data_IF_334602273989
#
_entry.id   IF_334602273989
#
_cell.length_a   1.000
_cell.length_b   1.000
_cell.length_c   1.000
_cell.angle_alpha   90.00
_cell.angle_beta   90.00
_cell.angle_gamma   90.00
#
_symmetry.space_group_name_H-M   'P 1'
#
loop_
_entity.id
_entity.type
_entity.pdbx_description
1 polymer ?
#
# COMPACT_ATOMS: atom_id res chain seq x y z
N UNK A 1 54.71 -5.05 29.80
CA UNK A 1 54.53 -6.06 28.91
C UNK A 1 52.74 -6.76 29.22
N UNK A 2 53.12 -7.14 30.44
CA UNK A 2 52.24 -8.27 31.05
C UNK A 2 50.84 -7.45 31.64
N UNK A 3 51.21 -6.42 31.86
CA UNK A 3 49.96 -5.43 32.11
C UNK A 3 49.29 -4.59 31.31
N UNK A 4 49.87 -4.18 30.22
CA UNK A 4 49.13 -4.00 29.08
C UNK A 4 48.36 -4.55 28.17
N UNK A 5 48.35 -6.31 28.34
CA UNK A 5 47.68 -7.32 27.53
C UNK A 5 46.58 -7.14 28.34
N UNK A 6 46.51 -7.57 29.38
CA UNK A 6 45.42 -7.85 30.77
C UNK A 6 45.11 -6.44 29.89
N UNK A 7 44.84 -5.08 30.35
CA UNK A 7 43.93 -4.27 29.97
C UNK A 7 43.14 -4.35 28.81
N UNK A 8 44.28 -4.97 27.21
CA UNK A 8 43.77 -5.24 26.40
C UNK A 8 42.88 -6.33 26.27
N UNK A 9 43.02 -7.19 27.14
CA UNK A 9 42.12 -8.72 26.75
C UNK A 9 40.73 -7.66 27.66
N UNK A 10 41.03 -6.99 28.59
CA UNK A 10 39.09 -6.78 29.08
C UNK A 10 38.51 -5.63 28.03
N UNK A 11 38.97 -4.74 27.56
CA UNK A 11 38.51 -4.00 26.24
C UNK A 11 38.26 -4.39 25.44
N UNK A 12 38.49 -5.88 24.83
CA UNK A 12 37.72 -6.32 23.97
C UNK A 12 36.78 -7.08 24.41
N UNK A 13 36.50 -7.35 25.58
CA UNK A 13 35.71 -8.19 26.74
C UNK A 13 33.93 -7.57 26.74
N UNK A 14 34.51 -6.03 26.88
CA UNK A 14 33.24 -5.11 26.86
C UNK A 14 32.78 -4.76 25.44
N UNK A 15 33.58 -4.91 24.43
CA UNK A 15 33.66 -4.87 23.09
C UNK A 15 32.22 -5.78 22.65
N UNK A 16 32.21 -6.68 23.10
CA UNK A 16 31.61 -7.88 23.12
C UNK A 16 30.04 -7.59 23.99
N UNK A 17 29.87 -7.01 24.13
CA UNK A 17 28.32 -6.70 24.66
C UNK A 17 27.64 -7.12 23.44
N UNK A 18 26.44 -7.86 23.26
CA UNK A 18 25.47 -7.82 22.18
C UNK A 18 24.57 -6.20 22.78
N UNK A 19 24.79 -5.62 21.30
CA UNK A 19 24.50 -4.05 21.49
C UNK A 19 22.99 -4.57 21.27
N UNK A 20 21.57 -4.46 22.42
CA UNK A 20 20.94 -4.68 22.50
C UNK A 20 19.77 -4.16 21.59
N UNK A 21 19.11 -5.27 20.52
CA UNK A 21 18.71 -4.84 19.40
C UNK A 21 16.92 -3.90 19.90
N UNK A 22 17.10 -2.58 19.38
CA UNK A 22 16.49 -1.59 19.78
C UNK A 22 15.05 -1.60 18.87
N UNK A 23 14.37 -2.01 19.55
CA UNK A 23 12.62 -3.07 19.44
C UNK A 23 11.56 -1.51 19.69
N UNK A 24 11.94 -0.29 18.93
CA UNK A 24 11.02 0.77 19.11
C UNK A 24 11.46 1.58 17.92
N UNK A 25 11.02 2.63 17.71
CA UNK A 25 10.97 4.12 16.98
C UNK A 25 10.54 4.95 17.63
N UNK A 26 11.19 6.42 17.94
CA UNK A 26 10.69 7.59 17.77
C UNK A 26 10.23 8.37 16.92
N UNK A 27 8.92 8.15 16.84
CA UNK A 27 7.92 9.41 15.81
C UNK A 27 7.22 10.68 16.59
N UNK A 28 7.50 11.61 15.76
CA UNK A 28 7.21 12.90 16.32
C UNK A 28 7.22 13.98 15.36
N UNK A 29 6.47 15.13 15.79
CA UNK A 29 6.38 15.94 14.70
C UNK A 29 5.87 17.08 15.14
N UNK A 30 5.47 18.19 14.01
CA UNK A 30 4.31 19.44 13.86
C UNK A 30 3.61 19.40 13.29
N UNK A 31 2.55 19.89 13.93
CA UNK A 31 1.33 19.80 12.69
C UNK A 31 0.65 21.25 12.90
N UNK A 32 0.43 21.84 11.30
CA UNK A 32 0.19 23.23 11.61
C UNK A 32 -1.11 23.59 11.19
N UNK A 33 -2.06 24.18 11.41
CA UNK A 33 -3.69 24.48 10.81
C UNK A 33 -4.43 23.15 10.77
N UNK A 34 -4.17 22.46 12.14
CA UNK A 34 -5.18 21.05 12.33
C UNK A 34 -6.01 21.39 13.50
N UNK A 35 -7.20 20.92 13.00
CA UNK A 35 -8.26 20.57 13.99
C UNK A 35 -8.50 19.74 14.69
N UNK A 36 -7.57 18.43 14.35
CA UNK A 36 -7.59 17.49 15.51
C UNK A 36 -6.97 17.32 16.27
N UNK A 37 -7.12 16.89 17.78
CA UNK A 37 -6.69 16.41 19.00
C UNK A 37 -5.91 14.93 18.74
N UNK A 38 -5.51 14.11 17.57
CA UNK A 38 -4.38 13.32 17.64
C UNK A 38 -4.05 13.45 16.07
N UNK A 39 -3.18 12.82 16.21
CA UNK A 39 -2.50 11.96 14.59
C UNK A 39 -2.58 9.91 15.32
N UNK A 40 -3.23 9.69 13.84
CA UNK A 40 -3.67 7.94 14.04
C UNK A 40 -2.24 7.08 13.08
N UNK A 41 -1.92 6.26 13.94
CA UNK A 41 -0.74 5.47 13.61
C UNK A 41 -1.61 4.36 13.41
N UNK A 42 -1.60 3.55 11.56
CA UNK A 42 -2.19 2.22 11.91
C UNK A 42 -1.49 1.48 10.70
N UNK A 43 -1.96 0.20 10.49
CA UNK A 43 -1.47 -0.97 9.72
C UNK A 43 -2.74 -2.03 9.62
N UNK A 44 -2.89 -2.69 9.16
CA UNK A 44 -3.88 -4.07 9.37
C UNK A 44 -4.54 -4.49 11.23
N UNK A 45 -3.36 -5.03 11.98
CA UNK A 45 -3.60 -5.43 12.83
C UNK A 45 -2.55 -4.62 14.27
N UNK A 46 -2.55 -3.00 14.11
CA UNK A 46 -2.38 -2.35 14.89
C UNK A 46 -2.99 -0.33 14.70
N UNK A 47 -3.05 0.13 15.55
CA UNK A 47 -3.85 1.09 15.59
C UNK A 47 -3.49 1.59 16.79
N UNK A 48 -2.74 2.90 16.73
CA UNK A 48 -2.36 3.96 18.09
C UNK A 48 -2.81 5.54 17.46
N UNK A 49 -3.63 6.45 18.81
CA UNK A 49 -3.71 7.54 18.61
C UNK A 49 -2.49 8.02 19.20
N UNK A 50 -1.94 9.05 18.78
CA UNK A 50 -0.56 9.67 19.61
C UNK A 50 -1.74 11.47 19.67
N UNK A 51 -1.75 11.85 21.15
CA UNK A 51 -2.16 12.92 20.96
C UNK A 51 -1.20 14.00 20.25
N UNK A 52 -1.85 14.87 19.93
CA UNK A 52 -1.44 16.47 19.34
C UNK A 52 -1.51 17.40 20.21
N UNK A 53 -0.87 18.38 20.87
CA UNK A 53 -0.44 19.35 21.66
C UNK A 53 -1.45 20.70 21.22
N UNK A 54 -1.37 21.26 22.21
CA UNK A 54 -2.14 23.21 21.81
C UNK A 54 -1.39 23.59 20.86
N UNK A 55 -0.27 23.26 20.58
CA UNK A 55 1.20 24.14 19.63
C UNK A 55 1.10 23.18 18.62
N UNK A 56 0.33 22.15 18.32
CA UNK A 56 0.59 21.20 17.10
C UNK A 56 1.52 20.53 16.93
N UNK A 57 1.95 20.04 18.27
CA UNK A 57 3.07 19.03 18.35
C UNK A 57 2.77 17.68 18.85
N UNK A 58 3.43 16.91 18.54
CA UNK A 58 3.51 15.34 18.94
C UNK A 58 4.73 14.83 19.14
N UNK A 59 4.56 13.43 20.11
CA UNK A 59 5.60 12.56 20.47
C UNK A 59 5.40 11.26 21.05
N UNK A 60 5.79 10.52 20.32
CA UNK A 60 5.38 9.24 21.04
C UNK A 60 6.54 8.00 20.63
N UNK A 61 6.75 7.10 21.71
CA UNK A 61 7.57 5.78 21.17
C UNK A 61 6.80 4.87 20.82
N UNK A 62 6.96 4.13 19.56
CA UNK A 62 6.08 3.32 19.00
C UNK A 62 7.30 1.69 18.79
N UNK A 63 6.62 0.58 19.95
CA UNK A 63 6.86 -0.48 19.51
C UNK A 63 6.00 -1.38 18.77
N UNK A 64 6.80 -1.59 17.33
CA UNK A 64 6.08 -2.32 16.55
C UNK A 64 7.00 -3.17 15.35
N UNK A 65 6.58 -3.82 14.15
CA UNK A 65 7.41 -4.16 13.54
C UNK A 65 7.58 -3.77 12.80
N UNK A 66 8.71 -3.60 11.84
CA UNK A 66 9.12 -2.58 10.84
C UNK A 66 8.59 -3.12 9.42
N UNK A 67 8.08 -2.32 8.81
CA UNK A 67 7.17 -2.20 7.18
C UNK A 67 6.54 -1.09 7.29
N UNK A 68 5.62 -0.86 5.95
CA UNK A 68 4.46 0.09 5.67
C UNK A 68 3.24 -0.14 7.15
N UNK A 69 3.21 1.54 7.70
CA UNK A 69 2.02 1.60 7.95
C UNK A 69 1.19 2.90 7.61
N UNK A 70 0.08 3.83 7.98
CA UNK A 70 -0.25 4.89 7.50
C UNK A 70 -0.72 5.63 8.50
N UNK A 71 -0.44 6.71 8.38
CA UNK A 71 -1.20 8.07 9.50
C UNK A 71 -2.61 8.50 8.95
N UNK A 72 -3.02 8.96 9.74
CA UNK A 72 -4.14 10.02 9.43
C UNK A 72 -4.02 10.86 10.35
N UNK A 73 -5.10 12.02 9.89
CA UNK A 73 -5.00 13.44 10.92
C UNK A 73 -6.20 13.90 10.25
N UNK A 74 -7.38 14.27 10.83
CA UNK A 74 -8.96 14.14 10.53
C UNK A 74 -8.83 12.99 9.76
N UNK A 75 -9.24 13.94 8.56
CA UNK A 75 -9.73 13.12 7.09
C UNK A 75 -8.72 12.59 5.90
N UNK A 76 -7.54 13.27 6.13
CA UNK A 76 -5.80 12.93 5.97
C UNK A 76 -5.20 12.19 6.06
N UNK A 77 -4.71 11.21 4.83
CA UNK A 77 -3.82 10.31 5.39
C UNK A 77 -3.22 9.98 4.27
N UNK A 78 -1.83 9.73 4.37
CA UNK A 78 -0.13 9.16 3.73
C UNK A 78 -0.11 8.22 4.44
N UNK A 79 0.99 7.56 3.27
CA UNK A 79 1.73 6.35 4.08
C UNK A 79 3.15 6.79 5.04
N UNK A 80 3.77 5.81 5.70
CA UNK A 80 5.06 5.94 6.39
C UNK A 80 5.35 4.26 6.34
N UNK A 81 6.83 4.53 6.58
CA UNK A 81 7.53 3.27 6.64
C UNK A 81 8.82 3.83 7.95
N UNK A 82 8.22 2.51 8.79
CA UNK A 82 8.42 2.44 9.89
C UNK A 82 9.89 1.41 10.49
N UNK A 83 10.48 1.71 10.72
CA UNK A 83 11.70 1.00 11.34
C UNK A 83 12.09 1.40 12.54
N UNK A 84 12.17 -0.17 13.69
CA UNK A 84 12.87 -0.05 14.97
C UNK A 84 14.29 0.45 14.98
N UNK A 85 14.85 1.26 16.15
CA UNK A 85 16.13 1.78 16.68
C UNK A 85 16.30 3.22 15.05
N UNK A 86 15.72 3.93 14.72
CA UNK A 86 15.47 5.12 13.85
C UNK A 86 14.33 6.13 14.40
N UNK A 87 14.81 7.08 14.09
CA UNK A 87 14.06 8.28 14.59
C UNK A 87 13.10 9.51 13.54
N UNK A 88 12.18 9.17 13.37
CA UNK A 88 11.21 10.33 12.48
C UNK A 88 10.53 11.11 13.39
N UNK A 89 10.80 12.31 12.69
CA UNK A 89 9.96 13.20 12.68
C UNK A 89 9.14 14.13 11.21
N UNK A 90 7.96 14.21 11.77
CA UNK A 90 7.07 14.54 10.44
C UNK A 90 6.52 16.14 11.02
N UNK A 91 6.76 17.01 9.61
CA UNK A 91 6.19 18.38 9.43
C UNK A 91 5.40 18.51 8.39
N UNK A 92 3.71 19.07 9.15
CA UNK A 92 2.64 19.07 7.83
C UNK A 92 1.85 20.77 8.10
N UNK A 93 1.57 20.85 7.32
CA UNK A 93 0.37 21.64 7.11
C UNK A 93 -0.66 21.15 6.44
N UNK A 94 -2.19 21.20 7.30
CA UNK A 94 -2.88 20.23 6.62
C UNK A 94 -3.99 20.72 6.14
N UNK A 95 -3.49 22.49 5.37
CA UNK A 95 -4.01 23.29 3.94
C UNK A 95 -3.06 22.88 2.85
N UNK A 96 -2.30 22.26 3.01
CA UNK A 96 -1.90 22.03 2.11
C UNK A 96 -1.07 20.25 2.08
N UNK A 97 -1.73 19.58 2.26
CA UNK A 97 -1.16 18.10 2.87
C UNK A 97 -0.43 17.58 1.92
N UNK A 98 -0.59 16.89 1.42
CA UNK A 98 0.70 16.27 0.19
C UNK A 98 1.49 17.31 0.08
N UNK A 99 1.71 18.61 -0.09
CA UNK A 99 2.82 19.10 -0.54
C UNK A 99 3.33 19.75 0.53
N UNK A 100 3.37 19.47 1.96
CA UNK A 100 4.08 20.49 3.01
C UNK A 100 4.74 19.13 3.77
N UNK A 101 3.84 17.78 3.22
CA UNK A 101 4.68 16.63 3.97
C UNK A 101 6.12 16.69 4.07
N UNK A 102 7.05 16.49 5.65
CA UNK A 102 8.32 16.81 5.18
C UNK A 102 8.69 15.63 6.19
N UNK A 103 9.54 15.08 6.14
CA UNK A 103 10.19 14.52 6.89
C UNK A 103 11.63 14.85 7.66
N UNK A 104 12.04 14.37 8.48
CA UNK A 104 13.33 14.53 8.93
C UNK A 104 13.68 13.22 10.42
N UNK A 105 15.37 13.27 10.56
CA UNK A 105 15.30 12.04 11.44
C UNK A 105 16.53 11.11 11.04
N UNK A 106 16.57 10.00 11.52
CA UNK A 106 17.20 8.20 10.87
C UNK A 106 16.48 8.10 9.78
N UNK A 107 14.92 7.80 10.01
CA UNK A 107 14.55 7.03 8.87
C UNK A 107 13.47 8.44 8.21
N UNK A 108 14.03 9.29 7.66
CA UNK A 108 13.45 10.10 6.89
C UNK A 108 13.85 10.09 5.48
N UNK A 109 14.83 9.52 5.21
CA UNK A 109 14.85 9.05 3.47
C UNK A 109 13.96 8.66 2.85
N UNK A 110 13.81 7.50 3.84
CA UNK A 110 12.94 6.53 2.88
C UNK A 110 11.21 6.97 2.67
N UNK A 111 10.77 7.71 3.92
CA UNK A 111 9.72 8.47 4.34
C UNK A 111 9.38 9.56 3.14
N UNK A 112 10.65 10.41 2.87
CA UNK A 112 10.40 11.36 2.17
C UNK A 112 10.00 10.88 0.75
N UNK A 113 10.95 9.49 0.42
CA UNK A 113 10.40 9.31 -1.35
C UNK A 113 9.41 8.97 -1.12
N UNK A 114 8.76 8.15 -0.38
CA UNK A 114 6.87 8.18 -0.46
C UNK A 114 6.37 9.49 -0.69
N UNK A 115 6.71 10.33 0.44
CA UNK A 115 5.91 11.20 0.23
C UNK A 115 5.91 12.29 -1.38
N UNK A 116 6.95 12.49 -1.60
CA UNK A 116 7.19 12.43 -2.61
C UNK A 116 7.08 11.68 -4.07
N UNK A 117 6.81 10.65 -4.20
CA UNK A 117 6.02 9.93 -5.20
C UNK A 117 4.57 9.94 -5.02
N UNK A 118 3.55 10.03 -4.05
CA UNK A 118 2.54 10.32 -4.01
C UNK A 118 2.48 12.20 -4.58
N UNK A 119 3.15 13.05 -3.98
CA UNK A 119 2.79 14.54 -4.76
C UNK A 119 3.21 14.73 -6.65
N UNK A 120 4.45 13.56 -7.05
CA UNK A 120 4.74 13.29 -8.13
C UNK A 120 3.32 12.86 -8.94
N UNK A 121 2.64 11.67 -8.82
CA UNK A 121 1.18 11.54 -8.92
C UNK A 121 0.29 12.12 -9.15
N UNK A 122 0.03 12.82 -7.92
CA UNK A 122 -1.02 14.02 -7.83
C UNK A 122 -0.79 15.18 -8.88
N UNK A 123 0.21 15.64 -9.19
CA UNK A 123 0.53 16.70 -9.53
C UNK A 123 0.26 16.56 -11.25
N UNK A 124 0.93 14.83 -11.79
CA UNK A 124 0.98 15.11 -13.32
C UNK A 124 0.06 14.25 -13.24
N UNK A 125 -0.81 13.49 -12.46
CA UNK A 125 -2.31 13.35 -13.15
C UNK A 125 -3.06 14.70 -13.09
N UNK A 126 -2.87 15.13 -12.21
CA UNK A 126 -3.77 16.73 -12.12
C UNK A 126 -5.35 16.14 -12.07
N UNK A 127 -5.88 17.23 -13.16
CA UNK A 127 -7.50 17.02 -12.77
C UNK A 127 -8.04 15.38 -13.46
N UNK A 128 -8.75 14.82 -12.66
CA UNK A 128 -9.22 13.57 -12.80
C UNK A 128 -9.99 13.15 -14.23
N UNK A 129 -10.64 14.18 -14.05
CA UNK A 129 -11.74 14.16 -15.48
C UNK A 129 -10.76 14.20 -16.84
N UNK A 130 -10.29 15.61 -16.75
CA UNK A 130 -8.88 15.43 -18.02
C UNK A 130 -8.06 14.37 -18.09
N UNK A 131 -7.52 14.03 -17.06
CA UNK A 131 -6.65 12.55 -17.16
C UNK A 131 -7.29 11.47 -18.00
N UNK A 132 -8.43 11.08 -17.59
CA UNK A 132 -9.25 9.52 -17.95
C UNK A 132 -10.19 9.72 -18.95
N UNK A 133 -10.32 11.43 -19.49
CA UNK A 133 -10.66 12.04 -21.25
C UNK A 133 -10.02 11.60 -22.21
N UNK A 134 -8.29 11.15 -21.45
CA UNK A 134 -7.74 11.54 -22.95
C UNK A 134 -7.76 10.31 -23.86
N UNK A 135 -7.57 9.87 -25.04
CA UNK A 135 -7.14 9.36 -26.19
C UNK A 135 -6.50 7.90 -25.33
N UNK A 136 -6.36 7.06 -26.19
CA UNK A 136 -5.55 5.97 -25.32
C UNK A 136 -3.88 6.13 -25.58
N UNK A 137 -3.80 6.68 -26.77
CA UNK A 137 -2.30 6.73 -26.64
C UNK A 137 -1.87 7.77 -25.73
N UNK A 138 -2.88 9.08 -25.89
CA UNK A 138 -2.02 10.01 -24.85
C UNK A 138 -2.18 9.38 -23.31
N UNK A 139 -2.88 8.74 -23.02
CA UNK A 139 -3.45 7.75 -21.33
C UNK A 139 -1.75 7.30 -21.32
N UNK A 140 -1.88 6.28 -22.15
CA UNK A 140 -0.55 5.60 -22.06
C UNK A 140 0.56 6.12 -21.61
N UNK A 141 1.06 7.41 -22.78
CA UNK A 141 2.13 8.34 -22.58
C UNK A 141 2.11 9.40 -21.26
N UNK A 142 1.10 9.38 -20.71
CA UNK A 142 1.00 9.89 -19.23
C UNK A 142 1.16 8.99 -18.36
N UNK A 143 0.80 7.81 -18.12
CA UNK A 143 0.66 6.81 -17.45
C UNK A 143 2.47 6.08 -17.28
N UNK A 144 2.94 6.31 -18.48
CA UNK A 144 4.43 6.02 -18.62
C UNK A 144 5.21 7.04 -18.07
N UNK A 145 5.04 8.25 -18.40
CA UNK A 145 5.41 9.45 -17.68
C UNK A 145 5.49 9.78 -16.02
N UNK A 146 4.58 9.30 -15.72
CA UNK A 146 4.20 9.48 -14.38
C UNK A 146 5.29 8.33 -13.80
N UNK A 147 5.08 6.99 -14.03
CA UNK A 147 6.07 6.04 -13.91
C UNK A 147 7.61 6.33 -13.88
N UNK A 148 8.02 7.22 -15.15
CA UNK A 148 9.29 7.08 -15.56
C UNK A 148 9.81 8.30 -14.42
N UNK A 149 8.85 9.29 -14.08
CA UNK A 149 9.32 10.29 -13.05
C UNK A 149 9.81 9.87 -11.83
N UNK A 150 8.47 8.78 -11.35
CA UNK A 150 8.91 8.23 -10.26
C UNK A 150 9.68 7.08 -10.13
N UNK A 151 10.57 6.55 -10.87
CA UNK A 151 11.56 5.59 -11.05
C UNK A 151 12.70 6.34 -10.94
N UNK A 152 12.86 7.48 -11.75
CA UNK A 152 13.80 8.59 -11.54
C UNK A 152 13.88 9.52 -10.05
N UNK A 153 13.15 9.24 -9.57
CA UNK A 153 12.75 10.01 -8.45
C UNK A 153 13.09 9.18 -7.16
N UNK A 154 12.64 7.74 -7.03
CA UNK A 154 13.51 6.79 -6.72
C UNK A 154 15.16 6.61 -6.60
N UNK A 155 15.31 6.38 -7.91
CA UNK A 155 16.79 6.70 -8.37
C UNK A 155 17.92 7.13 -8.29
N UNK A 156 17.35 8.51 -7.89
CA UNK A 156 18.25 9.21 -7.18
C UNK A 156 18.74 9.77 -5.81
N UNK A 157 17.60 8.69 -5.12
CA UNK A 157 17.91 8.99 -3.56
C UNK A 157 19.00 8.01 -2.78
N UNK A 158 19.01 8.19 -2.08
CA UNK A 158 20.18 7.23 -0.91
C UNK A 158 19.73 6.78 0.02
N UNK A 159 19.01 5.54 -0.27
CA UNK A 159 18.38 5.12 0.94
C UNK A 159 18.34 3.29 0.30
N UNK A 160 17.71 2.80 1.48
CA UNK A 160 17.77 1.23 1.63
C UNK A 160 17.54 0.26 0.50
N UNK A 161 18.69 -0.47 0.09
CA UNK A 161 17.97 -1.05 -1.52
C UNK A 161 16.83 -1.83 -1.71
N UNK A 162 16.42 -2.36 -0.96
CA UNK A 162 15.31 -3.36 -0.64
C UNK A 162 14.27 -2.73 -0.61
N UNK A 163 14.06 -1.99 0.05
CA UNK A 163 12.94 -0.20 -0.53
C UNK A 163 13.19 0.07 -1.69
N UNK A 164 14.26 0.56 -1.98
CA UNK A 164 14.19 0.72 -3.15
C UNK A 164 13.78 -0.47 -4.09
N UNK A 165 14.31 -1.21 -4.11
CA UNK A 165 13.50 -2.46 -4.85
C UNK A 165 11.75 -2.32 -4.83
N UNK A 166 11.20 -2.18 -3.83
CA UNK A 166 10.32 -2.42 -3.65
C UNK A 166 9.39 -1.32 -4.22
N UNK A 167 9.92 -0.02 -3.71
CA UNK A 167 9.00 1.16 -4.73
C UNK A 167 9.32 0.99 -5.81
N UNK A 168 10.43 0.72 -6.88
CA UNK A 168 10.39 0.60 -8.44
C UNK A 168 9.37 -0.42 -8.54
N UNK A 169 9.07 -1.33 -8.09
CA UNK A 169 8.01 -2.78 -8.47
C UNK A 169 6.61 -1.67 -8.27
N UNK A 170 6.45 -1.32 -7.27
CA UNK A 170 4.99 -0.06 -6.56
C UNK A 170 5.10 0.62 -7.80
N UNK A 171 5.82 1.00 -8.63
CA UNK A 171 5.99 2.14 -9.34
C UNK A 171 5.39 1.29 -10.87
N UNK A 172 5.71 0.23 -11.13
CA UNK A 172 5.07 -0.79 -12.12
C UNK A 172 3.85 -1.15 -12.12
N UNK A 173 3.55 -1.61 -10.64
CA UNK A 173 1.82 -2.56 -10.37
C UNK A 173 1.19 -1.27 -10.72
N UNK A 174 1.58 0.62 -9.70
CA UNK A 174 0.52 1.05 -10.51
C UNK A 174 0.51 1.80 -11.79
N UNK A 175 1.63 1.91 -12.44
CA UNK A 175 1.60 1.46 -14.25
C UNK A 175 0.26 0.97 -14.57
N UNK A 176 0.73 -0.68 -14.57
CA UNK A 176 -0.10 -2.15 -14.72
C UNK A 176 -1.79 -1.26 -14.74
N UNK A 177 -2.62 -1.28 -12.93
CA UNK A 177 -3.15 -0.82 -12.51
C UNK A 177 -4.02 0.18 -12.92
N UNK A 178 -2.88 1.66 -13.86
CA UNK A 178 -3.60 2.47 -14.16
C UNK A 178 -4.22 2.00 -15.76
N UNK A 179 -3.42 1.47 -16.73
CA UNK A 179 -4.31 0.54 -17.98
C UNK A 179 -5.42 -0.03 -17.45
N UNK A 180 -5.15 -1.06 -16.68
CA UNK A 180 -6.50 -2.15 -16.36
C UNK A 180 -7.94 -1.15 -15.96
N UNK A 181 -7.76 0.12 -15.16
CA UNK A 181 -8.48 0.52 -14.72
C UNK A 181 -9.37 1.28 -15.55
N UNK A 182 -8.69 2.38 -16.67
CA UNK A 182 -8.77 3.00 -17.87
C UNK A 182 -9.59 3.18 -18.54
N UNK A 183 -10.46 1.61 -18.74
CA UNK A 183 -11.42 1.32 -20.00
C UNK A 183 -12.74 1.87 -18.95
N UNK A 184 -12.70 2.03 -18.13
CA UNK A 184 -13.83 2.03 -16.97
C UNK A 184 -14.57 3.67 -16.60
N UNK A 185 -12.89 4.07 -16.02
CA UNK A 185 -12.91 5.64 -15.86
C UNK A 185 -13.24 6.40 -17.47
N UNK A 186 -12.58 5.98 -18.12
CA UNK A 186 -12.72 6.71 -19.69
C UNK A 186 -14.31 6.67 -19.76
N UNK A 187 -14.96 5.52 -19.82
CA UNK A 187 -16.46 5.54 -20.00
C UNK A 187 -16.65 6.48 -19.03
N UNK A 188 -16.62 6.81 -18.28
CA UNK A 188 -17.37 7.74 -17.20
C UNK A 188 -16.91 8.87 -16.96
N UNK A 189 -15.94 9.23 -17.09
CA UNK A 189 -15.47 11.20 -17.32
C UNK A 189 -15.25 11.39 -18.92
N UNK A 190 -14.90 10.27 -19.56
CA UNK A 190 -15.28 11.06 -20.98
C UNK A 190 -17.02 10.85 -21.36
N UNK A 191 -17.97 10.58 -21.00
CA UNK A 191 -19.08 10.06 -21.12
C UNK A 191 -19.51 9.78 -22.54
N UNK A 192 -18.59 7.91 -22.46
CA UNK A 192 -18.57 7.31 -23.77
C UNK A 192 -19.42 6.05 -23.10
N UNK A 193 -20.22 5.22 -22.52
CA UNK A 193 -20.96 4.24 -22.07
C UNK A 193 -20.52 3.23 -22.54
N UNK A 194 -20.25 2.93 -23.62
CA UNK A 194 -20.18 2.13 -24.59
C UNK A 194 -18.52 1.73 -25.15
N UNK A 195 -18.27 2.86 -24.75
CA UNK A 195 -16.21 2.62 -25.03
C UNK A 195 -15.43 1.42 -24.39
N UNK A 196 -14.70 0.96 -25.83
CA UNK A 196 -13.80 -0.58 -25.47
C UNK A 196 -12.55 0.38 -25.93
N UNK A 197 -11.65 -0.22 -25.52
CA UNK A 197 -10.32 0.06 -25.84
C UNK A 197 -9.86 -0.72 -26.99
N UNK A 198 -8.87 -0.29 -27.74
CA UNK A 198 -8.23 -1.04 -29.12
C UNK A 198 -7.72 -2.17 -28.76
N UNK A 199 -7.32 -3.25 -29.58
CA UNK A 199 -6.42 -4.45 -29.68
C UNK A 199 -5.02 -3.69 -29.59
N UNK A 200 -4.58 -2.37 -29.69
CA UNK A 200 -3.58 -1.58 -29.83
C UNK A 200 -3.39 -1.35 -28.13
N UNK A 201 -4.08 -0.80 -27.31
CA UNK A 201 -4.10 -0.66 -26.23
C UNK A 201 -4.54 -2.03 -25.59
N UNK A 202 -4.56 -3.50 -25.52
CA UNK A 202 -4.14 -4.04 -25.22
C UNK A 202 -3.09 -4.45 -25.44
N UNK A 203 -2.12 -4.50 -26.00
CA UNK A 203 -0.76 -4.84 -26.23
C UNK A 203 0.06 -3.77 -25.46
N UNK A 204 -0.30 -3.11 -25.02
CA UNK A 204 0.32 -2.24 -24.04
C UNK A 204 0.46 -2.45 -22.71
N UNK A 205 -0.29 -3.58 -22.24
CA UNK A 205 -0.49 -3.98 -21.02
C UNK A 205 0.83 -4.91 -20.73
N UNK A 206 0.65 -4.29 -18.93
CA UNK A 206 1.88 -4.96 -18.31
C UNK A 206 1.05 -6.41 -17.58
N UNK A 207 2.79 -6.99 -18.14
CA UNK A 207 2.89 -8.70 -17.42
C UNK A 207 2.95 -8.63 -16.19
N UNK A 208 2.53 -8.90 -15.59
CA UNK A 208 2.64 -9.31 -13.44
C UNK A 208 2.07 -11.00 -13.27
N UNK A 209 2.54 -11.37 -11.91
CA UNK A 209 1.98 -12.64 -11.19
C UNK A 209 0.88 -12.50 -10.65
N UNK A 210 -0.19 -12.88 -11.26
CA UNK A 210 -1.38 -12.92 -10.49
C UNK A 210 -1.23 -13.15 -9.08
N UNK A 211 0.12 -14.02 -8.75
CA UNK A 211 0.13 -15.02 -7.70
C UNK A 211 1.59 -14.88 -6.82
N UNK A 212 1.96 -13.71 -6.72
CA UNK A 212 3.56 -13.59 -5.66
C UNK A 212 2.56 -12.81 -4.59
N UNK A 213 2.86 -13.98 -3.36
CA UNK A 213 2.83 -13.53 -2.30
C UNK A 213 3.61 -12.97 -1.24
N UNK A 214 5.06 -12.12 -2.15
CA UNK A 214 5.89 -12.01 -1.17
C UNK A 214 5.53 -10.31 -1.27
N UNK A 215 5.09 -9.94 -3.05
CA UNK A 215 4.66 -8.58 -3.34
C UNK A 215 3.57 -8.24 -2.71
N UNK A 216 2.27 -9.36 -2.38
CA UNK A 216 1.46 -8.86 -1.82
C UNK A 216 1.64 -8.61 0.00
N UNK A 217 2.38 -9.41 0.20
CA UNK A 217 3.06 -8.96 1.67
C UNK A 217 3.03 -7.78 2.21
N UNK A 218 3.91 -7.10 1.04
CA UNK A 218 4.96 -6.02 1.49
C UNK A 218 4.70 -4.50 0.33
N UNK A 219 3.41 -4.91 -0.74
CA UNK A 219 3.25 -3.67 -1.57
C UNK A 219 1.71 -3.68 -1.52
N UNK A 220 1.19 -2.24 -0.91
CA UNK A 220 -0.15 -2.11 -1.25
C UNK A 220 -0.61 -1.66 -2.98
N UNK A 221 0.53 -1.36 -3.57
CA UNK A 221 0.30 -1.06 -5.19
C UNK A 221 -0.28 -2.45 -5.61
N UNK A 222 0.66 -3.23 -5.19
CA UNK A 222 0.20 -5.19 -5.50
C UNK A 222 -1.20 -5.77 -5.21
N UNK A 223 -1.18 -5.41 -4.00
CA UNK A 223 -2.44 -5.36 -3.27
C UNK A 223 -3.51 -4.89 -4.19
N UNK A 224 -3.07 -3.52 -4.57
CA UNK A 224 -4.55 -2.99 -5.48
C UNK A 224 -4.56 -3.24 -6.83
N UNK A 225 -3.69 -3.39 -7.20
CA UNK A 225 -3.67 -4.44 -8.76
C UNK A 225 -4.31 -5.35 -8.53
N UNK A 226 -4.03 -6.39 -7.73
CA UNK A 226 -4.83 -7.70 -7.34
C UNK A 226 -6.12 -7.70 -6.98
N UNK A 227 -6.60 -6.60 -6.32
CA UNK A 227 -8.28 -6.74 -6.28
C UNK A 227 -8.65 -6.23 -7.20
N UNK A 228 -7.71 -4.96 -8.44
CA UNK A 228 -8.66 -4.56 -9.40
C UNK A 228 -8.66 -5.21 -10.07
N UNK A 229 -7.89 -6.26 -10.70
CA UNK A 229 -8.13 -7.70 -11.68
C UNK A 229 -9.01 -8.85 -10.93
N UNK A 230 -9.43 -9.02 -9.82
CA UNK A 230 -10.17 -9.96 -8.97
C UNK A 230 -11.42 -9.26 -9.34
N UNK A 231 -12.02 -7.74 -9.41
CA UNK A 231 -12.93 -6.84 -9.46
C UNK A 231 -13.87 -7.07 -10.95
N UNK A 232 -12.41 -7.00 -11.76
CA UNK A 232 -12.71 -7.00 -13.25
C UNK A 232 -13.16 -8.47 -13.07
N UNK A 233 -12.27 -9.37 -13.19
CA UNK A 233 -13.06 -10.77 -13.35
C UNK A 233 -14.62 -11.31 -12.76
N UNK A 234 -14.96 -10.33 -11.73
CA UNK A 234 -16.45 -10.33 -11.22
C UNK A 234 -17.34 -9.78 -12.28
N UNK A 235 -16.83 -8.57 -12.74
CA UNK A 235 -17.67 -7.75 -12.96
C UNK A 235 -18.01 -8.14 -14.67
N UNK A 236 -16.74 -8.89 -15.08
CA UNK A 236 -16.94 -9.96 -16.41
C UNK A 236 -17.79 -10.90 -16.36
N UNK A 237 -18.62 -11.47 -15.52
CA UNK A 237 -19.59 -12.45 -15.16
C UNK A 237 -20.47 -12.19 -15.94
N UNK A 238 -20.77 -13.09 -16.69
CA UNK A 238 -22.65 -13.01 -16.94
C UNK A 238 -23.69 -12.40 -15.95
N UNK A 239 -24.55 -11.73 -16.31
CA UNK A 239 -25.55 -11.43 -16.04
C UNK A 239 -26.24 -12.79 -15.31
N UNK A 240 -26.31 -14.33 -16.00
CA UNK A 240 -27.27 -15.19 -15.43
C UNK A 240 -26.92 -15.79 -13.78
N UNK A 241 -25.68 -15.57 -13.59
CA UNK A 241 -25.32 -16.02 -12.38
C UNK A 241 -25.10 -15.19 -11.31
N UNK A 242 -25.42 -15.20 -9.93
CA UNK A 242 -25.48 -14.41 -8.56
C UNK A 242 -23.61 -13.90 -8.71
N UNK A 243 -24.09 -13.01 -8.13
CA UNK A 243 -22.86 -11.86 -7.45
C UNK A 243 -21.45 -13.15 -6.85
N UNK A 244 -22.59 -13.72 -5.85
CA UNK A 244 -21.95 -14.82 -5.00
C UNK A 244 -20.90 -16.11 -5.92
N UNK A 245 -21.80 -16.57 -7.13
CA UNK A 245 -20.92 -17.72 -7.75
C UNK A 245 -19.77 -16.73 -9.11
N UNK A 246 -20.49 -15.54 -9.17
CA UNK A 246 -19.31 -14.50 -9.85
C UNK A 246 -17.93 -14.57 -9.12
N UNK A 247 -18.19 -14.03 -7.62
CA UNK A 247 -16.73 -14.15 -6.47
C UNK A 247 -16.50 -15.59 -6.84
N UNK A 248 -16.85 -16.49 -6.98
CA UNK A 248 -16.72 -18.16 -6.68
C UNK A 248 -15.88 -18.38 -8.05
N UNK A 249 -16.19 -18.06 -9.30
CA UNK A 249 -15.22 -18.22 -10.62
C UNK A 249 -14.29 -17.17 -10.47
N UNK A 250 -14.04 -16.10 -10.18
CA UNK A 250 -13.25 -15.49 -10.59
C UNK A 250 -12.29 -15.78 -9.30
N UNK A 251 -12.44 -16.55 -8.21
CA UNK A 251 -11.31 -16.72 -7.33
C UNK A 251 -10.59 -18.06 -7.89
N UNK A 252 -11.32 -19.06 -8.67
CA UNK A 252 -10.56 -19.93 -8.78
C UNK A 252 -9.21 -19.96 -9.67
N UNK A 253 -9.18 -18.87 -10.18
CA UNK A 253 -8.10 -18.69 -10.80
C UNK A 253 -6.83 -18.75 -9.98
N UNK A 254 -6.81 -17.87 -8.25
CA UNK A 254 -5.64 -17.74 -7.54
C UNK A 254 -5.95 -19.28 -7.32
N UNK A 255 -4.63 -19.84 -7.08
CA UNK A 255 -4.05 -21.49 -6.25
C UNK A 255 -4.15 -20.83 -4.57
N UNK A 256 -4.67 -22.19 -3.60
CA UNK A 256 -4.69 -22.06 -2.30
C UNK A 256 -3.56 -21.19 -2.01
N UNK A 257 -3.69 -20.39 -0.35
CA UNK A 257 -2.70 -19.95 -0.27
C UNK A 257 -3.21 -18.09 0.20
N UNK A 258 -2.11 -17.46 0.68
CA UNK A 258 -2.80 -16.26 0.86
C UNK A 258 -3.48 -14.90 0.39
N UNK A 259 -2.74 -15.16 -0.85
CA UNK A 259 -3.72 -14.12 -1.55
C UNK A 259 -5.15 -14.36 -2.00
N UNK A 260 -5.75 -15.88 -2.31
CA UNK A 260 -7.04 -15.93 -2.20
C UNK A 260 -7.45 -16.28 -0.49
N UNK A 261 -6.95 -16.57 0.10
CA UNK A 261 -7.49 -16.48 1.58
C UNK A 261 -8.01 -14.75 1.67
N UNK A 262 -7.29 -14.21 1.11
CA UNK A 262 -7.42 -12.46 1.13
C UNK A 262 -8.63 -12.07 0.65
N UNK A 263 -8.38 -12.12 -0.67
CA UNK A 263 -9.92 -12.05 -1.53
C UNK A 263 -10.75 -12.87 -0.68
N UNK A 264 -11.41 -14.10 -0.53
CA UNK A 264 -12.47 -14.37 0.32
C UNK A 264 -12.77 -13.62 1.05
N UNK A 265 -11.47 -13.37 1.72
CA UNK A 265 -11.96 -12.84 3.19
C UNK A 265 -12.65 -11.11 3.34
N UNK A 266 -11.88 -10.52 2.06
CA UNK A 266 -12.64 -9.66 2.07
C UNK A 266 -14.12 -9.39 1.54
N UNK A 267 -14.06 -10.41 0.23
CA UNK A 267 -15.49 -10.92 0.10
C UNK A 267 -16.51 -11.49 0.82
N UNK A 268 -16.47 -11.82 2.20
CA UNK A 268 -17.12 -12.84 3.00
C UNK A 268 -18.30 -12.51 2.93
N UNK A 269 -18.60 -10.88 3.44
CA UNK A 269 -19.74 -10.81 3.63
C UNK A 269 -21.00 -10.82 2.42
N UNK A 270 -20.81 -11.05 1.41
CA UNK A 270 -21.44 -11.04 -0.11
C UNK A 270 -21.68 -12.77 -0.22
N UNK A 271 -20.65 -13.17 0.26
CA UNK A 271 -20.57 -14.50 0.11
C UNK A 271 -21.16 -15.16 0.98
N UNK A 272 -21.89 -14.64 2.12
CA UNK A 272 -22.45 -15.09 3.32
C UNK A 272 -23.67 -14.32 3.45
N UNK A 273 -23.95 -13.86 2.25
CA UNK A 273 -25.27 -13.06 2.60
C UNK A 273 -26.46 -13.86 2.35
N UNK A 274 -27.71 -13.76 3.14
CA UNK A 274 -28.71 -14.62 3.12
C UNK A 274 -29.81 -14.75 1.71
N UNK A 275 -29.50 -15.87 1.22
CA UNK A 275 -30.51 -16.16 -0.03
C UNK A 275 -30.19 -17.47 -0.34
N UNK A 276 -30.70 -18.36 -1.68
CA UNK A 276 -31.41 -19.67 -1.50
C UNK A 276 -29.41 -20.51 -1.92
N UNK A 277 -28.49 -19.49 -2.33
CA UNK A 277 -26.98 -19.84 -2.42
C UNK A 277 -26.24 -20.40 -1.13
N UNK A 278 -27.07 -19.54 0.28
CA UNK A 278 -26.13 -19.23 1.65
C UNK A 278 -25.26 -20.56 1.59
N UNK A 279 -26.54 -21.80 1.67
CA UNK A 279 -25.25 -23.10 2.03
C UNK A 279 -24.50 -23.68 1.15
N UNK A 280 -24.51 -23.59 0.08
CA UNK A 280 -23.42 -23.92 -0.91
C UNK A 280 -22.35 -22.89 -0.60
N UNK A 281 -22.37 -21.90 -0.74
CA UNK A 281 -21.43 -20.47 -0.91
C UNK A 281 -20.80 -20.74 0.44
N UNK A 282 -20.97 -20.83 1.62
CA UNK A 282 -20.59 -21.04 3.15
C UNK A 282 -20.16 -22.08 2.62
N UNK A 283 -20.15 -23.55 2.56
CA UNK A 283 -19.52 -24.83 2.20
C UNK A 283 -18.09 -24.76 1.39
N UNK A 284 -18.49 -23.97 -0.14
CA UNK A 284 -17.38 -23.41 -0.56
C UNK A 284 -16.42 -22.53 -0.09
N UNK A 285 -16.39 -21.56 0.91
CA UNK A 285 -15.73 -20.48 1.76
C UNK A 285 -14.81 -21.14 2.61
N UNK A 286 -15.24 -21.99 3.17
CA UNK A 286 -14.64 -22.73 3.94
C UNK A 286 -13.56 -24.00 3.64
N UNK A 287 -14.23 -24.63 2.48
CA UNK A 287 -13.22 -25.47 1.81
C UNK A 287 -11.65 -24.70 0.97
N UNK A 288 -12.32 -23.66 0.52
CA UNK A 288 -11.67 -22.68 -0.54
C UNK A 288 -10.38 -21.74 0.31
N UNK A 289 -10.58 -21.45 1.39
CA UNK A 289 -9.75 -20.95 2.42
C UNK A 289 -8.39 -22.22 3.20
N UNK A 290 -7.47 -21.55 3.04
CA UNK A 290 -6.25 -22.84 3.34
C UNK A 290 -6.54 -22.36 4.58
N UNK A 291 -5.74 -20.68 5.02
CA UNK A 291 -6.23 -20.38 6.71
C UNK A 291 -7.14 -20.56 7.71
N UNK A 292 -7.63 -21.77 8.62
CA UNK A 292 -8.29 -21.95 9.28
C UNK A 292 -8.92 -21.04 10.32
N UNK A 293 -8.42 -20.04 10.84
CA UNK A 293 -8.32 -18.84 11.49
C UNK A 293 -9.68 -18.17 10.93
N UNK A 294 -9.77 -17.85 9.75
CA UNK A 294 -10.99 -17.67 8.97
C UNK A 294 -12.16 -18.59 9.57
N UNK A 295 -12.64 -19.80 9.97
CA UNK A 295 -13.55 -20.25 9.92
C UNK A 295 -14.16 -19.93 11.32
N UNK A 296 -13.86 -19.38 12.11
CA UNK A 296 -13.78 -18.65 13.59
C UNK A 296 -13.94 -17.11 13.45
N UNK A 297 -14.68 -16.69 11.90
CA UNK A 297 -14.80 -15.45 11.92
C UNK A 297 -16.10 -15.67 11.02
N UNK A 298 -16.52 -16.80 10.74
CA UNK A 298 -17.90 -17.28 9.64
C UNK A 298 -19.14 -18.20 10.64
N UNK A 299 -18.14 -18.34 11.88
CA UNK A 299 -19.41 -19.25 12.15
C UNK A 299 -20.18 -18.19 13.59
#
# INVERSE_FOLDING_TARGET
MKKIILIFSVLVLCACAKQEQINYLVFSGTIINSNSDSIIVSRKDFRKAIAISEKGSFYDTLFIDNGYYSFRIGRESSALFLQNGKSLNLNINIEEFDESIKYSGIGAAENNVLASTYLVEEVMMGDPTEFYSQDENQFISSCKAIKDSIVQLINNQKIDANFKADQLNNAKYNYARQLLIYPTYHRHYADLPDFKVSADFISNQVEFSINDENAFKNSSAYVDLINTVFEQKINEAPDSISYSQAIFNATVEWPKGLIRDELLNDMAAYIISPNEELETMYQFLINAVSDTSYHAKYT
#
